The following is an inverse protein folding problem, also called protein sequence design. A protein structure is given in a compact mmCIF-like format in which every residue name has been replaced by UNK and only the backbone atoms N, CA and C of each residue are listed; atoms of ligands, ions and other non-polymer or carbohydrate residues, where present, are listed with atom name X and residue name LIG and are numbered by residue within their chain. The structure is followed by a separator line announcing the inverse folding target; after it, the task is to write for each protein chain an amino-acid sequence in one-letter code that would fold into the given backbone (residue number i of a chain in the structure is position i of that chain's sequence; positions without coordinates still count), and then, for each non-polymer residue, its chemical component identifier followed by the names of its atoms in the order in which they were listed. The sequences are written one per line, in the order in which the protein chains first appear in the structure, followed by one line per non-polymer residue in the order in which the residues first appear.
data_IF_500652317556
#
_entry.id   IF_500652317556
#
_cell.length_a   1.000
_cell.length_b   1.000
_cell.length_c   1.000
_cell.angle_alpha   90.00
_cell.angle_beta   90.00
_cell.angle_gamma   90.00
#
_symmetry.space_group_name_H-M   'P 1'
#
loop_
_entity.id
_entity.type
_entity.pdbx_description
1 polymer ?
#
# COMPACT_ATOMS: atom_id res chain seq x y z
N UNK A 1 -19.56 -2.86 13.01
CA UNK A 1 -19.24 -1.62 12.76
C UNK A 1 -17.61 -1.46 14.08
N UNK A 2 -16.94 -0.78 13.66
CA UNK A 2 -15.66 -0.68 14.56
C UNK A 2 -15.91 0.54 15.08
N UNK A 3 -16.34 -0.05 16.84
CA UNK A 3 -16.53 1.22 17.99
C UNK A 3 -15.48 2.03 17.95
N UNK A 4 -15.48 3.42 17.55
CA UNK A 4 -14.16 3.90 17.66
C UNK A 4 -14.25 4.78 18.93
N UNK A 5 -15.71 4.86 19.98
CA UNK A 5 -15.32 5.56 20.74
C UNK A 5 -14.07 4.94 21.82
N UNK A 6 -13.69 3.23 21.35
CA UNK A 6 -12.75 2.45 21.93
C UNK A 6 -11.33 2.77 22.09
N UNK A 7 -10.75 3.92 21.23
CA UNK A 7 -9.64 4.50 21.33
C UNK A 7 -9.18 5.63 22.12
N UNK A 8 -8.96 4.69 23.44
CA UNK A 8 -9.18 5.74 24.69
C UNK A 8 -7.63 7.07 24.84
N UNK A 9 -6.56 6.48 23.76
CA UNK A 9 -5.44 6.93 23.34
C UNK A 9 -5.17 6.86 22.07
N UNK A 10 -5.04 8.42 21.27
CA UNK A 10 -4.14 7.87 19.90
C UNK A 10 -2.37 8.58 20.57
N UNK A 11 -2.29 7.51 19.95
CA UNK A 11 -0.46 7.62 20.20
C UNK A 11 -0.31 8.84 19.50
N UNK A 12 -0.11 10.19 19.84
CA UNK A 12 0.27 10.83 19.59
C UNK A 12 1.68 11.25 19.98
N UNK A 13 2.79 11.24 19.12
CA UNK A 13 4.21 11.46 19.23
C UNK A 13 3.67 12.88 18.73
N UNK A 14 4.40 14.03 19.61
CA UNK A 14 4.08 15.14 19.63
C UNK A 14 4.68 16.13 19.49
N UNK A 15 6.12 15.56 18.68
CA UNK A 15 7.28 16.63 17.97
C UNK A 15 7.28 16.62 16.76
N UNK A 16 6.52 15.62 16.18
CA UNK A 16 6.77 15.34 14.35
C UNK A 16 6.00 16.48 13.52
N UNK A 17 4.52 17.05 14.39
CA UNK A 17 3.17 17.32 13.39
C UNK A 17 3.96 18.37 12.38
N UNK A 18 4.96 19.32 12.32
CA UNK A 18 5.30 20.24 11.51
C UNK A 18 5.92 20.12 10.39
N UNK A 19 6.83 19.14 10.70
CA UNK A 19 7.22 18.38 9.07
C UNK A 19 6.33 17.60 8.62
N UNK A 20 5.21 16.54 9.27
CA UNK A 20 4.19 16.19 8.98
C UNK A 20 3.41 17.24 7.91
N UNK A 21 2.80 18.02 8.28
CA UNK A 21 1.99 19.17 7.48
C UNK A 21 3.26 19.39 6.25
N UNK A 22 4.00 20.05 6.29
CA UNK A 22 5.05 20.25 5.11
C UNK A 22 5.34 19.21 4.58
N UNK A 23 5.36 17.83 4.68
CA UNK A 23 5.65 16.46 4.03
C UNK A 23 4.10 16.22 3.09
N UNK A 24 3.06 16.30 3.62
CA UNK A 24 1.85 16.31 3.33
C UNK A 24 1.19 17.09 2.23
N UNK A 25 1.42 18.56 2.56
CA UNK A 25 1.30 19.50 1.28
C UNK A 25 2.45 19.31 -0.17
N UNK A 26 3.67 19.01 -0.01
CA UNK A 26 4.59 18.27 -0.74
C UNK A 26 3.97 17.17 -1.58
N UNK A 27 3.23 16.64 -0.77
CA UNK A 27 2.60 15.24 -1.45
C UNK A 27 1.47 15.82 -2.19
N UNK A 28 0.31 16.63 -2.09
CA UNK A 28 -0.42 16.80 -2.10
C UNK A 28 -0.22 17.78 -3.49
N UNK A 29 0.76 18.79 -3.25
CA UNK A 29 1.49 19.22 -4.40
C UNK A 29 2.25 18.33 -5.72
N UNK A 30 2.46 17.11 -5.51
CA UNK A 30 2.92 16.36 -6.07
C UNK A 30 1.78 15.64 -7.17
N UNK A 31 0.65 14.94 -6.36
CA UNK A 31 -0.36 14.45 -6.70
C UNK A 31 -1.30 15.21 -7.52
N UNK A 32 -1.36 16.64 -7.12
CA UNK A 32 -1.93 17.35 -7.89
C UNK A 32 -1.63 17.72 -9.09
N UNK A 33 -0.47 17.92 -9.60
CA UNK A 33 0.43 18.43 -10.82
C UNK A 33 0.18 16.85 -11.59
N UNK A 34 0.43 15.51 -11.23
CA UNK A 34 0.29 14.31 -11.43
C UNK A 34 -1.69 14.38 -12.48
N UNK A 35 -2.33 15.02 -11.40
CA UNK A 35 -3.98 14.79 -11.41
C UNK A 35 -4.21 15.55 -13.67
N UNK A 36 -3.81 17.15 -13.03
CA UNK A 36 -3.76 17.62 -13.93
C UNK A 36 -3.06 17.24 -15.27
N UNK A 37 -1.76 16.68 -14.96
CA UNK A 37 -0.79 16.03 -16.44
C UNK A 37 -2.12 14.99 -16.55
N UNK A 38 -2.67 14.20 -15.93
CA UNK A 38 -3.57 13.35 -16.64
C UNK A 38 -4.79 13.45 -17.42
N UNK A 39 -5.15 14.92 -16.63
CA UNK A 39 -6.31 15.57 -17.86
C UNK A 39 -6.05 15.86 -18.43
N UNK A 40 -4.67 16.75 -19.11
CA UNK A 40 -4.13 17.43 -20.14
C UNK A 40 -4.18 16.53 -21.54
N UNK A 41 -3.08 15.14 -20.94
CA UNK A 41 -3.05 14.23 -21.80
C UNK A 41 -4.38 13.25 -22.03
N UNK A 42 -5.57 13.25 -21.41
CA UNK A 42 -6.39 12.81 -22.00
C UNK A 42 -7.23 13.48 -23.08
N UNK A 43 -7.24 15.32 -22.82
CA UNK A 43 -7.99 16.30 -23.43
C UNK A 43 -7.02 15.96 -25.02
N UNK A 44 -5.79 15.84 -24.74
CA UNK A 44 -5.11 16.07 -25.72
C UNK A 44 -4.87 14.51 -26.99
N UNK A 45 -5.54 13.50 -25.97
CA UNK A 45 -5.57 12.08 -26.59
C UNK A 45 -3.57 11.77 -26.90
N UNK A 46 -2.63 12.35 -25.81
CA UNK A 46 -2.02 11.67 -26.00
C UNK A 46 -1.34 10.36 -25.13
N UNK A 47 -0.23 9.38 -25.50
CA UNK A 47 0.02 8.10 -24.79
C UNK A 47 -0.07 8.30 -23.40
N UNK A 48 -0.30 7.01 -23.14
CA UNK A 48 -0.22 6.72 -21.46
C UNK A 48 1.35 6.12 -21.31
N UNK A 49 1.79 6.90 -20.17
CA UNK A 49 3.17 6.03 -19.89
C UNK A 49 3.01 5.38 -18.83
N UNK A 50 3.20 4.14 -19.02
CA UNK A 50 2.85 3.16 -17.30
C UNK A 50 4.16 3.26 -16.52
N UNK A 51 4.01 2.85 -15.42
CA UNK A 51 4.99 2.94 -14.23
C UNK A 51 5.59 1.18 -14.85
N UNK A 52 7.33 1.22 -14.42
CA UNK A 52 7.75 -0.14 -14.78
C UNK A 52 8.51 -0.44 -13.50
N UNK A 53 8.50 -1.96 -13.05
CA UNK A 53 9.37 -2.71 -12.42
C UNK A 53 10.77 -2.29 -12.74
N UNK A 54 11.69 -2.19 -12.05
CA UNK A 54 13.62 -2.66 -12.22
C UNK A 54 13.38 -4.12 -12.13
N UNK A 55 14.44 -4.52 -13.08
CA UNK A 55 14.74 -6.13 -12.82
C UNK A 55 14.96 -6.35 -11.37
N UNK A 56 15.67 -6.01 -10.44
CA UNK A 56 15.59 -6.06 -8.80
C UNK A 56 14.11 -6.27 -8.16
N UNK A 57 13.45 -5.18 -8.78
CA UNK A 57 12.10 -4.93 -8.16
C UNK A 57 10.94 -6.15 -8.73
N UNK A 58 11.16 -6.56 -9.68
CA UNK A 58 11.01 -7.79 -10.47
C UNK A 58 11.11 -9.17 -9.85
N UNK A 59 12.26 -9.27 -9.75
CA UNK A 59 12.54 -10.03 -8.62
C UNK A 59 12.08 -10.21 -7.39
N UNK A 60 11.84 -9.68 -7.12
CA UNK A 60 11.06 -9.35 -5.46
C UNK A 60 10.20 -9.63 -5.46
N UNK A 61 8.88 -8.93 -6.32
CA UNK A 61 8.03 -8.95 -6.96
C UNK A 61 7.29 -10.72 -7.10
N UNK A 62 8.32 -11.45 -7.76
CA UNK A 62 7.87 -12.83 -7.99
C UNK A 62 7.97 -13.69 -6.71
N UNK A 63 9.25 -13.42 -6.18
CA UNK A 63 9.18 -13.87 -4.54
C UNK A 63 8.35 -14.10 -3.84
N UNK A 64 8.13 -12.71 -3.65
CA UNK A 64 6.92 -12.37 -2.40
C UNK A 64 5.60 -12.94 -3.61
N UNK A 65 5.20 -13.21 -4.62
CA UNK A 65 3.72 -13.74 -5.22
C UNK A 65 3.82 -14.99 -4.92
N UNK A 66 5.20 -15.83 -5.45
CA UNK A 66 5.16 -17.06 -5.10
C UNK A 66 4.93 -17.58 -3.22
N UNK A 67 5.62 -16.75 -2.44
CA UNK A 67 5.13 -16.83 -1.28
C UNK A 67 3.77 -16.95 -1.06
N UNK A 68 3.56 -15.43 -0.93
CA UNK A 68 1.98 -15.46 -0.66
C UNK A 68 0.65 -16.23 -1.40
N UNK A 69 1.42 -17.07 -2.53
CA UNK A 69 0.52 -18.31 -3.23
C UNK A 69 0.42 -19.84 -2.00
N UNK A 70 1.55 -20.08 -1.29
CA UNK A 70 1.84 -20.95 -0.30
C UNK A 70 0.78 -21.01 0.78
N UNK A 71 0.54 -19.29 1.51
CA UNK A 71 0.51 -19.10 2.34
C UNK A 71 -1.29 -18.96 2.04
N UNK A 72 -1.69 -19.12 1.02
CA UNK A 72 -3.05 -18.76 0.79
C UNK A 72 -3.44 -20.64 0.53
N UNK A 73 -2.90 -21.24 0.05
CA UNK A 73 -3.50 -22.93 -0.27
C UNK A 73 -3.94 -23.20 1.32
N UNK A 74 -4.54 -24.59 0.92
CA UNK A 74 -5.33 -25.11 2.48
C UNK A 74 -4.07 -25.48 3.35
N UNK A 75 -4.80 -25.05 4.52
CA UNK A 75 -3.16 -25.12 6.09
C UNK A 75 -2.49 -24.18 6.22
N UNK A 76 -2.55 -22.90 5.25
CA UNK A 76 -1.55 -21.75 5.21
C UNK A 76 -2.60 -20.59 6.27
N UNK A 77 -1.84 -19.72 6.56
CA UNK A 77 -2.08 -18.63 7.43
C UNK A 77 -3.05 -17.98 6.77
N UNK A 78 -3.34 -17.88 4.88
CA UNK A 78 -4.46 -16.87 5.19
C UNK A 78 -5.14 -17.62 3.84
N UNK A 79 -5.43 -18.93 4.61
CA UNK A 79 -6.00 -19.87 3.67
C UNK A 79 -7.82 -19.27 3.86
N UNK A 80 -8.26 -18.52 4.97
CA UNK A 80 -9.49 -18.48 5.07
C UNK A 80 -9.69 -16.70 5.17
N UNK A 81 -8.40 -16.04 4.52
CA UNK A 81 -8.23 -14.63 3.90
C UNK A 81 -7.95 -14.24 2.37
N UNK A 82 -7.98 -15.60 1.88
CA UNK A 82 -7.73 -15.63 0.49
C UNK A 82 -8.33 -14.67 -0.27
N UNK A 83 -9.52 -14.29 -0.27
CA UNK A 83 -10.35 -12.91 -0.89
C UNK A 83 -9.39 -11.92 -0.29
N UNK A 84 -8.94 -11.37 0.81
CA UNK A 84 -7.95 -10.24 0.81
C UNK A 84 -6.45 -10.43 0.58
N UNK A 85 -5.90 -11.82 0.45
CA UNK A 85 -4.56 -12.31 -0.16
C UNK A 85 -4.27 -12.15 -1.85
N UNK A 86 -5.28 -12.79 -2.40
CA UNK A 86 -5.26 -12.45 -4.00
C UNK A 86 -5.18 -10.96 -4.37
N UNK A 87 -5.25 -9.65 -3.25
CA UNK A 87 -5.52 -8.59 -3.83
C UNK A 87 -4.09 -8.12 -3.36
N UNK A 88 -3.02 -8.55 -2.53
CA UNK A 88 -2.19 -8.23 -2.25
C UNK A 88 -1.20 -7.71 -2.61
N UNK A 89 -0.86 -8.29 -3.59
CA UNK A 89 0.16 -8.04 -4.71
C UNK A 89 -0.44 -6.94 -5.51
N UNK A 90 -1.67 -6.52 -5.88
CA UNK A 90 -2.23 -5.89 -6.75
C UNK A 90 -2.22 -4.35 -5.98
N UNK A 91 -2.63 -4.06 -4.91
CA UNK A 91 -2.98 -3.41 -3.75
C UNK A 91 -0.85 -2.70 -3.36
N UNK A 92 0.00 -3.47 -3.62
CA UNK A 92 1.33 -3.23 -3.08
C UNK A 92 1.81 -2.40 -4.49
N UNK A 93 1.78 -2.62 -5.78
CA UNK A 93 2.07 -2.18 -6.71
C UNK A 93 1.41 -0.80 -6.66
N UNK A 94 0.50 -0.75 -6.29
CA UNK A 94 -0.27 0.90 -6.71
C UNK A 94 0.09 1.72 -5.61
N UNK A 95 0.45 1.06 -4.96
CA UNK A 95 0.77 2.00 -3.27
C UNK A 95 2.57 2.37 -3.87
N UNK A 96 3.37 1.03 -4.05
CA UNK A 96 4.66 1.21 -5.01
C UNK A 96 4.76 2.41 -5.71
N UNK A 97 3.62 2.64 -6.51
CA UNK A 97 3.58 3.59 -8.14
C UNK A 97 3.49 4.65 -7.63
N UNK A 98 2.50 5.54 -6.47
CA UNK A 98 2.47 6.22 -5.31
C UNK A 98 3.78 6.68 -4.87
N UNK A 99 4.43 5.77 -3.95
CA UNK A 99 5.96 6.35 -3.24
C UNK A 99 6.83 6.84 -4.73
N UNK A 100 7.12 5.70 -5.97
CA UNK A 100 8.04 6.08 -7.23
C UNK A 100 8.14 7.27 -7.43
N UNK A 101 6.22 7.94 -7.82
CA UNK A 101 5.68 9.65 -8.41
C UNK A 101 6.21 10.30 -7.46
N UNK A 102 6.18 10.04 -5.89
CA UNK A 102 6.21 11.04 -4.89
C UNK A 102 7.41 11.72 -4.74
N UNK A 103 8.75 10.37 -4.83
CA UNK A 103 9.96 10.78 -4.59
C UNK A 103 10.89 11.07 -5.86
N UNK A 104 10.56 10.53 -7.29
CA UNK A 104 10.82 11.09 -8.27
C UNK A 104 10.22 10.99 -9.41
N UNK A 105 9.01 12.24 -9.52
CA UNK A 105 8.25 12.26 -10.34
C UNK A 105 8.48 12.15 -12.02
N UNK A 106 9.86 11.93 -12.42
CA UNK A 106 10.65 12.28 -13.62
C UNK A 106 11.04 10.90 -13.82
N UNK A 107 11.02 9.79 -13.16
CA UNK A 107 11.28 8.35 -13.65
C UNK A 107 9.74 6.96 -13.42
N UNK A 108 9.83 6.44 -14.20
CA UNK A 108 8.35 5.35 -14.69
C UNK A 108 9.07 4.33 -14.09
N UNK A 109 10.09 4.06 -13.39
CA UNK A 109 10.71 2.89 -12.96
C UNK A 109 10.57 2.72 -11.36
N UNK A 110 10.18 2.07 -10.92
CA UNK A 110 9.82 1.74 -9.64
C UNK A 110 10.76 0.78 -9.39
N UNK A 111 11.44 1.50 -8.18
CA UNK A 111 12.33 1.04 -7.54
C UNK A 111 12.51 -0.07 -6.25
N UNK A 112 13.11 -1.26 -6.11
CA UNK A 112 13.05 -2.56 -5.11
C UNK A 112 12.85 -1.61 -4.07
N UNK A 113 13.22 -0.69 -3.25
CA UNK A 113 13.10 0.24 -2.49
C UNK A 113 11.42 0.68 -1.78
N UNK A 114 11.15 1.32 -3.15
CA UNK A 114 9.56 1.64 -3.06
C UNK A 114 9.05 0.54 -3.36
N UNK A 115 9.06 -0.42 -4.09
CA UNK A 115 8.29 -1.76 -3.38
C UNK A 115 8.01 -2.68 -2.99
N UNK A 116 9.40 -2.51 -1.83
CA UNK A 116 9.53 -3.37 -0.67
C UNK A 116 8.66 -2.77 0.46
N UNK A 117 8.96 -1.33 0.54
CA UNK A 117 8.04 -0.53 1.36
C UNK A 117 6.46 -0.46 1.10
N UNK A 118 6.04 -0.91 0.47
CA UNK A 118 4.58 -0.82 0.03
C UNK A 118 4.17 -2.27 0.25
N UNK A 119 5.28 -3.32 0.11
CA UNK A 119 4.73 -4.45 0.37
C UNK A 119 4.78 -4.58 1.90
N UNK A 120 5.41 -4.21 3.08
CA UNK A 120 5.51 -4.19 4.14
C UNK A 120 3.84 -2.87 5.00
N UNK A 121 4.02 -1.90 4.00
CA UNK A 121 2.73 -1.70 4.63
C UNK A 121 1.50 -2.11 4.16
N UNK A 122 1.76 -2.88 3.34
CA UNK A 122 0.52 -3.73 2.83
C UNK A 122 0.25 -4.70 3.89
N UNK A 123 1.50 -5.93 3.93
CA UNK A 123 1.97 -6.71 5.44
C UNK A 123 1.05 -6.46 6.39
N UNK A 124 1.39 -5.11 7.00
CA UNK A 124 1.14 -4.30 8.27
C UNK A 124 -0.31 -4.29 7.89
N UNK A 125 -1.28 -4.02 7.03
CA UNK A 125 -2.53 -3.67 7.51
C UNK A 125 -3.14 -4.55 7.19
N UNK A 126 -2.91 -5.94 6.66
CA UNK A 126 -3.53 -7.14 5.83
C UNK A 126 -3.51 -8.03 7.84
N UNK A 127 -2.17 -7.97 7.57
CA UNK A 127 -2.09 -8.69 9.68
C UNK A 127 -2.61 -7.93 10.24
N UNK A 128 -2.93 -6.81 10.69
CA UNK A 128 -3.41 -5.48 12.05
C UNK A 128 -5.15 -6.46 11.32
N UNK A 129 -5.69 -6.45 10.29
CA UNK A 129 -6.97 -6.33 9.90
C UNK A 129 -7.49 -7.73 10.21
N UNK A 130 -6.34 -8.67 9.80
CA UNK A 130 -6.81 -10.04 10.55
C UNK A 130 -7.13 -10.24 11.96
N UNK A 131 -5.79 -9.90 12.69
CA UNK A 131 -5.84 -9.70 14.21
C UNK A 131 -7.13 -9.14 14.71
N UNK A 132 -7.77 -7.67 14.37
CA UNK A 132 -8.61 -7.58 14.73
C UNK A 132 -10.06 -8.38 15.09
N UNK A 133 -9.56 -8.98 14.03
CA UNK A 133 -11.28 -10.18 13.19
C UNK A 133 -11.37 -11.46 14.37
N UNK A 134 -9.72 -11.61 14.64
CA UNK A 134 -9.59 -12.78 15.57
C UNK A 134 -9.93 -12.34 17.43
N UNK A 135 -9.59 -11.75 17.44
CA UNK A 135 -10.19 -10.70 18.44
C UNK A 135 -11.51 -10.88 19.13
N UNK A 136 -12.27 -10.42 17.83
CA UNK A 136 -13.98 -10.11 18.06
C UNK A 136 -14.69 -11.53 18.09
N UNK A 137 -13.92 -12.61 17.28
CA UNK A 137 -14.39 -13.88 17.57
C UNK A 137 -14.32 -14.61 19.03
N UNK A 138 -13.14 -13.52 20.02
CA UNK A 138 -13.46 -14.35 21.29
C UNK A 138 -14.36 -13.61 22.27
N UNK A 139 -14.55 -12.13 21.85
CA UNK A 139 -15.58 -11.60 22.70
C UNK A 139 -16.93 -11.85 22.48
N UNK A 140 -17.17 -12.84 21.79
CA UNK A 140 -18.78 -13.01 21.58
C UNK A 140 -18.74 -14.95 22.30
N UNK A 141 -17.56 -14.95 23.66
CA UNK A 141 -17.87 -16.26 24.15
C UNK A 141 -17.69 -15.85 25.71
N UNK A 142 -18.07 -14.74 26.20
CA UNK A 142 -18.38 -14.61 27.81
C UNK A 142 -19.76 -14.12 27.68
#
# INVERSE_FOLDING_TARGET
MIDLEQITELCTFNEHYAQDEVAMDELYSVMTELMKAGVERRENNDEYTDLTLTPDAQVLLDNTSSNLQQHMKPGGSLHHYDDIGARYIEQSLRIAGVFQISCDPDSTAITNENLLSALHLTDWFITHTITKIGCNKGAQRC
#
